data_IF_234070323496
#
_entry.id   IF_234070323496
#
_cell.length_a   1.000
_cell.length_b   1.000
_cell.length_c   1.000
_cell.angle_alpha   90.00
_cell.angle_beta   90.00
_cell.angle_gamma   90.00
#
_symmetry.space_group_name_H-M   'P 1'
#
loop_
_entity.id
_entity.type
_entity.pdbx_description
1 polymer ?
#
# COMPACT_ATOMS: atom_id res chain seq x y z
N UNK A 1 -1.56 -27.93 1.59
CA UNK A 1 -0.77 -27.62 1.17
C UNK A 1 -1.10 -27.85 -0.48
N UNK A 2 -2.14 -27.62 -1.10
CA UNK A 2 -3.23 -27.32 -2.23
C UNK A 2 -4.12 -26.24 -2.46
N UNK A 3 -3.94 -25.18 -1.90
CA UNK A 3 -4.34 -23.91 -2.70
C UNK A 3 -3.21 -22.94 -2.86
N UNK A 4 -2.03 -23.69 -3.27
CA UNK A 4 -1.48 -22.81 -4.00
C UNK A 4 -1.24 -23.07 -5.74
N UNK A 5 -1.78 -24.16 -6.02
CA UNK A 5 -1.64 -24.44 -7.46
C UNK A 5 -2.65 -24.00 -8.55
N UNK A 6 -3.99 -23.04 -7.40
CA UNK A 6 -4.59 -22.04 -8.67
C UNK A 6 -3.78 -20.74 -9.24
N UNK A 7 -2.56 -20.75 -9.07
CA UNK A 7 -2.01 -19.68 -9.45
C UNK A 7 -1.16 -19.67 -10.31
N UNK A 8 -1.00 -21.04 -11.05
CA UNK A 8 -0.09 -21.57 -12.10
C UNK A 8 -0.02 -20.63 -13.48
N UNK A 9 -0.96 -19.45 -13.55
CA UNK A 9 -0.57 -18.45 -14.75
C UNK A 9 0.27 -17.49 -14.58
N UNK A 10 -0.01 -16.84 -13.03
CA UNK A 10 1.36 -15.84 -12.08
C UNK A 10 2.48 -16.12 -12.50
N UNK A 11 2.97 -17.49 -12.61
CA UNK A 11 4.57 -18.33 -12.48
C UNK A 11 4.92 -17.50 -14.18
N UNK A 12 4.29 -17.30 -15.01
CA UNK A 12 4.93 -17.20 -16.00
C UNK A 12 5.34 -15.78 -16.29
N UNK A 13 4.69 -14.81 -15.17
CA UNK A 13 4.98 -13.64 -15.77
C UNK A 13 5.48 -12.80 -14.62
N UNK A 14 6.04 -13.88 -13.68
CA UNK A 14 7.09 -13.34 -12.56
C UNK A 14 7.93 -12.13 -12.69
N UNK A 15 8.47 -11.96 -13.40
CA UNK A 15 9.36 -10.70 -13.64
C UNK A 15 8.32 -9.57 -14.22
N UNK A 16 7.35 -9.82 -14.68
CA UNK A 16 6.85 -8.55 -14.99
C UNK A 16 6.00 -7.90 -13.83
N UNK A 17 5.54 -8.64 -12.96
CA UNK A 17 5.03 -8.53 -11.34
C UNK A 17 6.16 -7.91 -10.88
N UNK A 18 7.00 -8.82 -10.58
CA UNK A 18 7.81 -7.92 -9.60
C UNK A 18 8.78 -6.48 -10.18
N UNK A 19 8.64 -6.22 -11.22
CA UNK A 19 8.48 -5.25 -12.12
C UNK A 19 8.03 -4.32 -11.86
N UNK A 20 6.66 -4.62 -12.20
CA UNK A 20 5.56 -4.07 -11.99
C UNK A 20 5.67 -3.06 -10.07
N UNK A 21 5.37 -4.25 -9.45
CA UNK A 21 5.32 -3.93 -8.32
C UNK A 21 6.29 -2.54 -7.49
N UNK A 22 8.10 -3.48 -8.30
CA UNK A 22 9.28 -2.11 -7.87
C UNK A 22 8.78 -1.07 -8.53
N UNK A 23 8.67 -0.37 -10.02
CA UNK A 23 8.64 0.66 -10.47
C UNK A 23 7.35 1.41 -9.95
N UNK A 24 6.06 0.76 -9.68
CA UNK A 24 5.54 1.30 -9.24
C UNK A 24 5.31 1.94 -7.58
N UNK A 25 6.28 1.11 -6.40
CA UNK A 25 6.42 1.36 -5.58
C UNK A 25 7.74 2.90 -5.71
N UNK A 26 8.41 2.64 -6.43
CA UNK A 26 9.74 3.65 -6.53
C UNK A 26 9.11 4.88 -7.03
N UNK A 27 8.24 4.78 -8.20
CA UNK A 27 7.54 6.07 -8.30
C UNK A 27 6.58 6.83 -7.83
N UNK A 28 5.85 5.86 -6.90
CA UNK A 28 5.30 6.91 -5.75
C UNK A 28 5.84 7.49 -4.55
N UNK A 29 6.80 6.77 -4.30
CA UNK A 29 8.33 7.21 -3.94
C UNK A 29 8.95 8.53 -4.10
N UNK A 30 9.02 8.57 -5.22
CA UNK A 30 9.73 9.62 -6.00
C UNK A 30 9.04 10.82 -6.31
N UNK A 31 7.34 10.91 -6.52
CA UNK A 31 6.20 11.97 -5.85
C UNK A 31 6.59 12.39 -4.48
N UNK A 32 6.78 11.91 -3.87
CA UNK A 32 6.55 11.86 -2.30
C UNK A 32 7.38 12.73 -1.75
N UNK A 33 8.86 12.01 -2.96
CA UNK A 33 9.97 12.79 -2.01
C UNK A 33 9.90 14.57 -3.20
N UNK A 34 9.68 14.14 -4.17
CA UNK A 34 9.47 15.53 -4.74
C UNK A 34 8.96 16.56 -3.74
N UNK A 35 7.37 15.83 -2.99
CA UNK A 35 6.60 16.90 -3.00
C UNK A 35 7.20 17.63 -1.59
N UNK A 36 7.46 16.77 -0.78
CA UNK A 36 8.43 16.70 0.07
C UNK A 36 9.36 18.63 0.41
N UNK A 37 9.89 18.03 -0.62
CA UNK A 37 10.85 20.02 -1.59
C UNK A 37 11.72 19.93 -0.35
N UNK A 38 12.18 18.88 0.67
CA UNK A 38 13.32 19.29 1.32
C UNK A 38 14.69 19.44 1.25
N UNK A 39 15.58 20.58 1.48
CA UNK A 39 16.85 20.92 0.78
C UNK A 39 18.00 19.53 1.26
N UNK A 40 17.78 18.13 0.73
CA UNK A 40 18.57 17.36 1.31
C UNK A 40 19.14 16.17 0.41
N UNK A 41 20.40 15.78 1.32
CA UNK A 41 21.87 15.12 0.26
C UNK A 41 20.61 14.49 -0.77
N UNK A 42 21.07 14.45 -2.25
CA UNK A 42 20.56 13.40 -2.90
C UNK A 42 20.58 11.86 -2.91
N UNK A 43 21.37 11.71 -2.38
CA UNK A 43 21.90 10.19 -1.53
C UNK A 43 20.70 9.76 -0.94
N UNK A 44 20.35 10.45 0.09
CA UNK A 44 19.20 9.77 0.79
C UNK A 44 17.69 9.65 0.61
N UNK A 45 17.49 10.93 -0.53
CA UNK A 45 16.28 10.06 -1.54
C UNK A 45 16.29 9.19 -2.20
N UNK A 46 17.38 8.82 -2.82
CA UNK A 46 17.36 7.81 -3.61
C UNK A 46 17.55 6.22 -3.30
N UNK A 47 18.18 6.12 -2.03
CA UNK A 47 17.74 4.89 -1.12
C UNK A 47 16.47 5.47 -0.75
N UNK A 48 15.60 6.19 -0.28
CA UNK A 48 14.70 6.10 0.34
C UNK A 48 13.68 5.72 -0.87
N UNK A 49 13.45 6.10 -2.35
CA UNK A 49 12.77 5.54 -3.42
C UNK A 49 13.37 3.63 -3.11
N UNK A 50 14.91 3.87 -3.81
CA UNK A 50 15.31 2.48 -3.95
C UNK A 50 14.62 1.49 -2.86
N UNK A 51 14.29 1.79 -1.37
CA UNK A 51 14.26 0.87 -0.19
C UNK A 51 12.60 0.23 -0.29
N UNK A 52 11.74 1.49 -0.64
CA UNK A 52 10.48 1.54 -1.01
C UNK A 52 10.37 0.35 -1.95
N UNK A 53 11.16 0.78 -3.15
CA UNK A 53 10.48 -0.38 -4.72
C UNK A 53 10.92 -1.22 -4.05
N UNK A 54 11.88 -1.63 -3.60
CA UNK A 54 12.04 -3.10 -2.58
C UNK A 54 11.19 -3.57 -1.62
N UNK A 55 11.25 -2.81 -1.18
CA UNK A 55 9.52 -3.53 0.02
C UNK A 55 8.18 -3.47 -0.52
N UNK A 56 8.07 -2.93 -1.73
CA UNK A 56 6.65 -3.01 -2.62
C UNK A 56 6.44 -4.58 -2.84
N UNK A 57 8.12 -5.18 -3.35
CA UNK A 57 7.95 -6.44 -3.91
C UNK A 57 7.77 -7.63 -2.74
N UNK A 58 8.21 -6.93 -1.58
CA UNK A 58 7.49 -7.80 -0.71
C UNK A 58 6.22 -7.77 0.57
N UNK A 59 5.62 -6.54 -0.06
CA UNK A 59 4.34 -6.23 0.51
C UNK A 59 3.20 -7.72 0.49
N UNK A 60 3.20 -7.92 -0.92
CA UNK A 60 1.98 -9.22 -1.64
C UNK A 60 2.81 -10.66 -0.31
N UNK A 61 4.17 -10.78 -0.63
CA UNK A 61 3.89 -12.00 0.41
C UNK A 61 3.99 -12.06 1.84
N UNK A 62 3.89 -10.87 2.48
CA UNK A 62 3.79 -10.83 3.72
C UNK A 62 2.41 -10.80 3.81
N UNK A 63 1.48 -10.08 3.10
CA UNK A 63 0.20 -10.52 3.26
C UNK A 63 -0.40 -11.79 2.85
N UNK A 64 0.51 -12.21 2.07
CA UNK A 64 0.49 -14.02 1.81
C UNK A 64 0.44 -14.94 3.02
N UNK A 65 1.30 -14.48 3.25
CA UNK A 65 1.65 -15.37 4.60
C UNK A 65 1.04 -14.97 6.17
N UNK A 66 0.34 -13.74 6.56
CA UNK A 66 -0.36 -13.15 7.09
C UNK A 66 -1.99 -13.92 7.13
N UNK A 67 -2.14 -13.88 5.44
CA UNK A 67 -3.68 -14.78 5.35
C UNK A 67 -3.14 -16.06 5.59
N UNK A 68 -2.26 -17.00 5.44
CA UNK A 68 -1.83 -18.30 5.58
C UNK A 68 -1.93 -18.22 7.45
N UNK A 69 -1.41 -17.56 7.92
CA UNK A 69 -1.38 -17.55 9.48
C UNK A 69 -2.39 -17.61 10.13
N UNK A 70 -3.39 -16.31 9.73
CA UNK A 70 -4.57 -15.77 10.46
C UNK A 70 -5.66 -16.48 9.96
N UNK A 71 -5.97 -16.56 8.65
CA UNK A 71 -7.29 -17.66 7.98
C UNK A 71 -7.16 -18.72 8.62
N UNK A 72 -8.26 -19.46 9.14
CA UNK A 72 -8.57 -20.99 9.86
C UNK A 72 -8.90 -21.44 8.06
N UNK A 73 -8.37 -23.13 7.59
CA UNK A 73 -8.74 -23.48 6.69
C UNK A 73 -9.47 -23.90 6.09
N UNK A 74 -10.85 -23.41 6.80
CA UNK A 74 -12.15 -23.46 6.46
C UNK A 74 -12.66 -22.00 6.10
N UNK A 75 -11.50 -21.28 5.63
CA UNK A 75 -12.16 -19.89 5.27
C UNK A 75 -12.81 -19.86 4.00
N UNK A 76 -14.02 -19.17 4.13
CA UNK A 76 -14.68 -19.20 2.55
C UNK A 76 -13.86 -18.51 1.31
N UNK A 77 -13.62 -19.14 0.51
CA UNK A 77 -12.61 -18.97 -0.74
C UNK A 77 -13.01 -17.49 -1.35
N UNK A 78 -14.30 -17.29 -1.17
CA UNK A 78 -14.85 -16.06 -1.45
C UNK A 78 -14.23 -14.71 -1.15
N UNK A 79 -14.13 -14.90 0.18
CA UNK A 79 -13.94 -13.92 0.97
C UNK A 79 -12.46 -13.84 1.48
N UNK A 80 -11.47 -15.05 1.33
CA UNK A 80 -10.09 -14.82 1.23
C UNK A 80 -9.43 -13.83 0.12
N UNK A 81 -9.62 -13.41 -0.94
CA UNK A 81 -8.96 -12.51 -1.65
C UNK A 81 -9.35 -10.73 -1.04
N UNK A 82 -10.89 -10.41 -0.58
CA UNK A 82 -10.38 -9.26 0.00
C UNK A 82 -9.88 -9.10 1.21
N UNK A 83 -9.30 -10.23 2.50
CA UNK A 83 -8.58 -10.21 3.45
C UNK A 83 -7.11 -10.42 3.08
N UNK A 84 -6.79 -11.16 2.10
CA UNK A 84 -5.71 -11.01 1.12
C UNK A 84 -5.04 -9.47 0.75
N UNK A 85 -5.98 -8.49 0.56
CA UNK A 85 -5.58 -7.51 -0.23
C UNK A 85 -5.93 -6.50 0.89
N UNK A 86 -6.62 -7.01 1.66
CA UNK A 86 -6.69 -5.66 3.29
C UNK A 86 -5.44 -6.11 4.21
N UNK A 87 -4.49 -7.14 4.13
CA UNK A 87 -3.51 -7.54 4.90
C UNK A 87 -2.10 -7.02 4.53
N UNK A 88 -2.30 -6.93 3.08
CA UNK A 88 -1.14 -6.32 2.01
C UNK A 88 -1.32 -4.86 2.62
N UNK A 89 -2.23 -4.79 2.11
CA UNK A 89 -2.61 -3.11 2.19
C UNK A 89 -2.36 -2.75 3.46
N UNK A 90 -2.53 -3.06 4.78
CA UNK A 90 -2.31 -2.83 6.18
C UNK A 90 -0.80 -2.70 6.31
N UNK A 91 -0.29 -3.85 6.07
CA UNK A 91 1.37 -4.20 6.12
C UNK A 91 1.94 -2.75 5.48
N UNK A 92 1.31 -2.69 4.23
CA UNK A 92 2.40 -1.96 3.21
C UNK A 92 2.43 -0.57 3.90
N UNK A 93 1.05 -0.25 3.89
CA UNK A 93 0.49 1.11 4.26
C UNK A 93 1.07 1.60 5.79
N UNK A 94 1.26 0.55 6.78
CA UNK A 94 1.85 1.02 8.51
C UNK A 94 3.53 1.00 7.67
N UNK A 95 3.96 0.55 7.12
CA UNK A 95 5.46 -0.05 7.03
C UNK A 95 5.52 1.28 6.22
N UNK A 96 5.48 1.81 4.83
CA UNK A 96 5.01 2.94 4.43
C UNK A 96 5.24 3.72 4.92
N UNK A 97 4.08 4.55 5.89
CA UNK A 97 4.18 5.65 6.73
C UNK A 97 5.28 5.76 8.10
N UNK A 98 5.62 4.37 8.77
CA UNK A 98 6.97 3.86 9.36
C UNK A 98 8.40 4.92 8.77
N UNK A 99 8.22 4.36 7.68
CA UNK A 99 9.75 4.91 7.14
C UNK A 99 9.69 6.43 6.34
N UNK A 100 8.25 7.05 6.28
CA UNK A 100 8.64 8.30 5.39
C UNK A 100 8.24 9.36 6.73
N UNK A 101 7.92 8.52 8.16
CA UNK A 101 8.05 8.88 9.78
C UNK A 101 9.14 9.15 9.79
N UNK A 102 10.06 8.18 9.94
CA UNK A 102 11.50 8.05 10.55
C UNK A 102 12.29 8.92 9.52
N UNK A 103 12.28 8.90 8.02
CA UNK A 103 12.82 9.68 7.29
C UNK A 103 12.64 11.60 7.19
N UNK A 104 11.56 11.56 7.28
CA UNK A 104 11.17 13.30 7.10
C UNK A 104 10.20 13.60 7.73
N UNK A 105 9.86 13.01 8.35
CA UNK A 105 8.88 13.91 9.96
C UNK A 105 9.20 13.04 11.19
N UNK A 106 10.50 13.40 12.04
CA UNK A 106 10.90 12.88 13.11
C UNK A 106 10.25 13.59 13.95
N UNK A 107 9.97 14.95 14.12
CA UNK A 107 9.92 15.96 15.20
C UNK A 107 8.43 16.53 15.26
N UNK A 108 7.18 16.01 13.57
CA UNK A 108 6.25 16.85 13.76
C UNK A 108 5.40 15.85 14.46
N UNK A 109 4.07 15.90 14.81
CA UNK A 109 2.77 15.25 15.55
C UNK A 109 3.03 13.75 15.15
N UNK A 110 2.23 13.30 16.23
CA UNK A 110 1.65 12.15 15.46
C UNK A 110 0.39 11.70 14.86
N UNK A 111 0.71 12.05 13.70
CA UNK A 111 -0.26 11.63 12.27
C UNK A 111 -0.90 10.57 12.64
N UNK A 112 -2.22 9.92 12.26
CA UNK A 112 -2.23 8.75 13.07
C UNK A 112 -2.25 7.30 12.06
N UNK A 113 -1.13 6.81 12.25
CA UNK A 113 -1.01 5.54 11.26
C UNK A 113 -2.11 4.81 10.87
N UNK A 114 -2.68 5.15 12.15
CA UNK A 114 -4.88 4.35 12.21
C UNK A 114 -5.22 5.03 10.64
N UNK A 115 -5.03 6.27 10.91
CA UNK A 115 -6.07 6.75 9.32
C UNK A 115 -5.26 6.06 8.20
N UNK A 116 -4.07 6.69 8.28
CA UNK A 116 -3.36 6.17 7.14
C UNK A 116 -4.04 4.75 6.77
N UNK A 117 -3.56 3.58 8.01
CA UNK A 117 -3.42 2.05 7.37
C UNK A 117 -5.04 2.09 7.03
N UNK A 118 -5.78 2.60 7.92
CA UNK A 118 -7.67 2.43 7.38
C UNK A 118 -8.52 2.60 5.92
N UNK A 119 -7.80 3.90 5.53
CA UNK A 119 -7.54 4.61 4.25
C UNK A 119 -7.57 3.57 3.12
N UNK A 120 -6.21 3.14 3.61
CA UNK A 120 -5.42 2.34 2.60
C UNK A 120 -6.35 0.75 2.45
N UNK A 121 -6.59 0.65 3.35
CA UNK A 121 -7.05 -0.68 3.70
C UNK A 121 -8.60 -1.06 3.12
N UNK A 122 -9.40 -0.07 3.50
CA UNK A 122 -10.43 0.40 3.07
C UNK A 122 -10.68 -0.01 1.79
N UNK A 123 -10.41 0.79 0.70
CA UNK A 123 -10.06 1.34 -0.46
C UNK A 123 -9.54 -0.60 -1.29
N UNK A 124 -8.50 -0.64 -0.70
CA UNK A 124 -8.32 -1.96 -0.97
C UNK A 124 -8.93 -3.00 -0.96
N UNK A 125 -9.77 -3.68 0.15
CA UNK A 125 -10.44 -3.99 0.29
C UNK A 125 -12.23 -3.91 -0.33
N UNK A 126 -12.65 -3.19 -0.91
CA UNK A 126 -13.72 -2.74 -1.62
C UNK A 126 -13.57 -3.06 -3.02
N UNK A 127 -11.90 -2.53 -3.35
CA UNK A 127 -11.67 -2.88 -4.70
C UNK A 127 -11.62 -4.23 -5.38
N UNK A 128 -11.25 -5.37 -3.86
CA UNK A 128 -11.13 -6.56 -3.70
C UNK A 128 -12.40 -7.04 -4.15
N UNK A 129 -13.40 -6.48 -3.06
CA UNK A 129 -14.83 -6.98 -3.52
C UNK A 129 -15.62 -6.12 -5.18
N UNK A 130 -15.31 -5.15 -5.52
CA UNK A 130 -15.89 -4.92 -6.65
C UNK A 130 -14.99 -5.88 -7.85
N UNK A 131 -14.04 -6.70 -7.68
CA UNK A 131 -13.01 -7.63 -8.81
C UNK A 131 -14.69 -8.42 -9.36
N UNK A 132 -15.47 -9.34 -8.65
CA UNK A 132 -16.27 -9.53 -9.81
C UNK A 132 -17.32 -9.07 -10.82
N UNK A 133 -18.03 -7.90 -10.27
CA UNK A 133 -18.73 -6.81 -11.00
C UNK A 133 -18.10 -6.18 -12.12
N UNK A 134 -16.87 -5.90 -11.75
CA UNK A 134 -16.01 -4.99 -12.65
C UNK A 134 -15.18 -6.39 -13.66
N UNK A 135 -15.05 -7.23 -13.53
CA UNK A 135 -15.16 -8.64 -14.77
C UNK A 135 -16.15 -8.66 -15.59
N UNK A 136 -17.11 -8.80 -14.76
CA UNK A 136 -18.45 -8.95 -15.33
C UNK A 136 -18.88 -7.81 -16.77
N UNK A 137 -18.46 -6.25 -16.46
CA UNK A 137 -18.07 -5.45 -17.39
C UNK A 137 -17.53 -5.40 -18.24
N UNK A 138 -16.19 -6.59 -18.47
CA UNK A 138 -15.36 -6.43 -19.40
C UNK A 138 -14.42 -5.29 -19.08
N UNK A 139 -14.07 -5.49 -18.02
CA UNK A 139 -13.06 -4.66 -17.34
C UNK A 139 -11.51 -5.08 -17.49
N UNK A 140 -10.68 -4.86 -18.10
CA UNK A 140 -9.20 -6.02 -18.62
C UNK A 140 -9.00 -5.74 -17.21
N UNK A 141 -8.04 -7.42 -17.08
CA UNK A 141 -7.57 -7.88 -15.74
C UNK A 141 -6.49 -6.74 -14.74
N UNK A 142 -5.55 -6.24 -16.20
CA UNK A 142 -4.45 -5.73 -15.89
C UNK A 142 -5.07 -4.06 -15.64
N UNK A 143 -6.40 -3.59 -15.71
CA UNK A 143 -6.58 -2.23 -15.25
C UNK A 143 -7.47 -2.92 -14.05
N UNK A 144 -8.44 -3.74 -13.71
CA UNK A 144 -9.17 -3.70 -12.25
C UNK A 144 -7.94 -4.65 -10.87
N UNK A 145 -7.06 -5.30 -11.73
CA UNK A 145 -5.99 -5.58 -10.31
C UNK A 145 -4.82 -5.36 -10.26
N UNK A 146 -4.55 -4.85 -11.27
CA UNK A 146 -2.97 -3.85 -10.74
C UNK A 146 -3.03 -2.24 -11.10
N UNK A 147 -3.22 -1.14 -11.81
CA UNK A 147 -3.20 -0.32 -12.19
C UNK A 147 -4.70 0.52 -11.26
N UNK A 148 -5.94 -0.04 -11.43
CA UNK A 148 -6.77 0.56 -10.95
C UNK A 148 -6.42 0.85 -8.88
N UNK A 149 -5.72 -0.52 -8.14
CA UNK A 149 -5.56 -0.65 -6.92
C UNK A 149 -4.90 0.24 -6.41
N UNK A 150 -3.80 0.12 -7.53
CA UNK A 150 -2.19 0.79 -6.62
C UNK A 150 -2.43 1.99 -7.24
N UNK A 151 -3.07 3.13 -7.83
CA UNK A 151 -3.19 4.19 -8.21
C UNK A 151 -4.27 5.40 -7.08
N UNK A 152 -5.32 3.92 -6.98
CA UNK A 152 -6.45 4.62 -5.71
C UNK A 152 -5.75 4.02 -4.44
N UNK A 153 -4.78 3.38 -4.31
CA UNK A 153 -4.14 3.13 -2.91
C UNK A 153 -3.12 4.56 -2.68
N UNK A 154 -2.55 4.62 -3.42
CA UNK A 154 -1.80 6.20 -3.24
C UNK A 154 -2.83 7.49 -3.12
N UNK A 155 -3.60 7.36 -4.05
CA UNK A 155 -4.63 8.54 -3.35
C UNK A 155 -5.15 8.62 -2.19
N UNK A 156 -5.64 7.36 -1.43
CA UNK A 156 -5.63 7.03 -0.31
C UNK A 156 -4.54 7.45 0.93
N UNK A 157 -3.23 6.87 0.54
CA UNK A 157 -2.27 6.92 1.46
C UNK A 157 -1.66 8.57 1.22
N UNK A 158 -1.86 9.03 0.11
CA UNK A 158 -1.34 10.49 0.16
C UNK A 158 -2.56 11.30 0.65
N UNK A 159 -3.40 11.39 0.43
CA UNK A 159 -4.64 11.76 0.75
C UNK A 159 -4.87 11.55 2.92
N UNK A 160 -4.87 10.52 3.30
CA UNK A 160 -4.43 10.33 4.60
C UNK A 160 -3.63 11.35 5.37
N UNK A 161 -2.27 11.10 4.40
CA UNK A 161 -0.99 11.93 4.99
C UNK A 161 -1.44 13.00 5.54
N UNK A 162 -1.87 13.86 4.34
CA UNK A 162 -2.06 15.13 3.81
C UNK A 162 -2.94 15.33 4.76
N UNK A 163 -4.12 14.69 5.40
CA UNK A 163 -5.13 14.93 6.08
C UNK A 163 -4.62 14.90 7.59
N UNK A 164 -3.77 14.05 7.85
CA UNK A 164 -2.99 13.90 9.51
C UNK A 164 -2.05 15.02 9.86
N UNK A 165 -1.23 15.37 8.51
CA UNK A 165 -0.79 16.85 9.01
C UNK A 165 -1.49 17.58 9.44
N UNK A 166 -2.94 18.34 8.46
CA UNK A 166 -3.39 19.08 8.64
C UNK A 166 -4.06 19.04 10.06
N UNK A 167 -4.58 18.11 10.15
CA UNK A 167 -4.74 17.54 12.08
C UNK A 167 -3.92 18.30 12.58
N UNK A 168 -2.70 17.18 13.22
CA UNK A 168 -1.75 17.83 13.94
C UNK A 168 -1.38 18.94 13.77
N UNK A 169 -1.36 20.26 12.80
CA UNK A 169 -0.76 21.44 12.68
C UNK A 169 -1.80 22.20 13.18
N UNK A 170 -3.34 21.65 12.90
CA UNK A 170 -4.44 22.41 13.94
C UNK A 170 -4.65 22.39 15.28
N UNK A 171 -4.50 21.43 15.75
CA UNK A 171 -3.99 20.86 17.28
C UNK A 171 -2.66 21.31 17.72
N UNK A 172 -1.82 21.80 17.32
CA UNK A 172 -0.63 22.37 17.74
C UNK A 172 -1.40 23.81 17.92
N UNK A 173 -1.47 24.51 17.12
CA UNK A 173 -2.39 25.90 17.42
C UNK A 173 -3.56 26.04 18.25
N UNK A 174 -4.11 25.10 18.90
CA UNK A 174 -5.25 25.33 19.64
C UNK A 174 -4.81 25.16 20.70
N UNK A 175 -3.49 23.92 21.12
CA UNK A 175 -2.71 23.91 22.33
C UNK A 175 -2.32 24.71 22.31
N UNK A 176 -1.47 25.41 21.78
CA UNK A 176 -0.46 26.51 21.80
C UNK A 176 -0.78 27.67 22.46
N UNK A 177 -1.35 28.03 23.45
CA UNK A 177 -2.26 29.60 24.51
C UNK A 177 -1.91 29.02 25.43
#
# INVERSE_FOLDING_TARGET
MIACLGYAPILGHIGDFFGYFFVAGAWHASAIVLALRQSGRRALRLLFVALVGLWSLLVPWVGLLLAGTLLPRDFPSGAALPVLFGLSSATGAASYWLLIRWWWLPSGSRGSVVWVVASCTLVSTLLAVSQPPLHRLGVPDDISLDFLPTVLWWFAFSGALCLSQRIATRACLLTGS
#
